data_IF_828202242995
#
_entry.id   IF_828202242995
#
_cell.length_a   1.000
_cell.length_b   1.000
_cell.length_c   1.000
_cell.angle_alpha   90.00
_cell.angle_beta   90.00
_cell.angle_gamma   90.00
#
_symmetry.space_group_name_H-M   'P 1'
#
loop_
_entity.id
_entity.type
_entity.pdbx_description
1 polymer ?
#
# COMPACT_ATOMS: atom_id res chain seq x y z
N UNK A 1 -14.61 6.65 -0.24
CA UNK A 1 -13.66 5.47 -0.67
C UNK A 1 -13.13 5.75 -1.90
N UNK A 2 -11.38 5.83 -1.60
CA UNK A 2 -10.27 6.26 -2.73
C UNK A 2 -10.37 5.17 -3.34
N UNK A 3 -11.01 4.40 -4.26
CA UNK A 3 -9.97 2.91 -4.90
C UNK A 3 -8.99 3.66 -5.66
N UNK A 4 -7.98 3.07 -6.21
CA UNK A 4 -6.69 3.42 -6.85
C UNK A 4 -7.15 2.09 -7.83
N UNK A 5 -7.04 2.23 -8.80
CA UNK A 5 -6.50 1.33 -10.05
C UNK A 5 -5.28 1.71 -10.36
N UNK A 6 -4.72 0.78 -10.33
CA UNK A 6 -2.91 0.65 -10.50
C UNK A 6 -3.04 0.12 -12.27
N UNK A 7 -2.38 0.72 -13.71
CA UNK A 7 -2.39 0.33 -14.58
C UNK A 7 -0.63 0.88 -14.83
N UNK A 8 -0.10 -0.15 -14.91
CA UNK A 8 1.61 -0.17 -15.22
C UNK A 8 1.41 -0.18 -16.76
N UNK A 9 1.34 0.74 -17.12
CA UNK A 9 1.27 0.90 -19.11
C UNK A 9 2.53 1.68 -19.07
N UNK A 10 3.93 1.21 -20.09
CA UNK A 10 5.00 1.97 -20.90
C UNK A 10 6.31 2.31 -20.07
N UNK A 11 7.10 1.52 -20.69
CA UNK A 11 8.51 2.16 -20.09
C UNK A 11 8.84 3.24 -21.89
N UNK A 12 9.32 4.47 -21.04
CA UNK A 12 10.24 5.26 -21.80
C UNK A 12 11.68 4.99 -21.22
N UNK A 13 12.63 4.82 -21.95
CA UNK A 13 14.20 4.35 -21.59
C UNK A 13 14.01 3.63 -20.41
N UNK A 14 14.96 4.35 -19.50
CA UNK A 14 14.79 3.36 -17.68
C UNK A 14 13.92 3.93 -17.21
N UNK A 15 12.89 4.19 -17.62
CA UNK A 15 11.88 5.04 -16.56
C UNK A 15 10.67 4.21 -16.62
N UNK A 16 10.27 3.93 -15.93
CA UNK A 16 9.02 3.33 -15.40
C UNK A 16 7.61 4.43 -15.05
N UNK A 17 6.47 4.38 -15.48
CA UNK A 17 5.54 5.40 -14.99
C UNK A 17 4.65 4.50 -14.90
N UNK A 18 4.15 5.12 -13.26
CA UNK A 18 2.74 4.33 -12.72
C UNK A 18 1.53 5.31 -13.15
N UNK A 19 0.86 5.21 -13.73
CA UNK A 19 -0.55 5.84 -13.65
C UNK A 19 -1.33 5.20 -12.50
N UNK A 20 -1.75 6.59 -12.35
CA UNK A 20 -2.84 6.15 -11.00
C UNK A 20 -4.02 6.75 -10.88
N UNK A 21 -5.12 5.75 -10.80
CA UNK A 21 -6.52 6.63 -12.03
C UNK A 21 -7.49 6.17 -10.33
N UNK A 22 -8.81 7.38 -10.34
CA UNK A 22 -9.73 7.15 -9.40
C UNK A 22 -10.81 7.33 -10.20
N UNK A 23 -11.82 6.38 -9.96
CA UNK A 23 -13.83 6.83 -10.14
C UNK A 23 -13.88 7.84 -9.84
N UNK A 24 -14.46 8.78 -10.91
CA UNK A 24 -15.28 9.74 -10.67
C UNK A 24 -16.14 9.88 -11.65
N UNK A 25 -17.67 10.04 -11.16
CA UNK A 25 -18.62 9.78 -11.93
C UNK A 25 -18.73 8.77 -12.79
N UNK A 26 -18.23 7.20 -12.05
CA UNK A 26 -18.44 6.45 -12.78
C UNK A 26 -17.03 5.90 -14.29
N UNK A 27 -16.21 7.30 -14.17
CA UNK A 27 -15.45 7.33 -15.24
C UNK A 27 -14.09 7.02 -14.66
N UNK A 28 -13.02 6.62 -14.95
CA UNK A 28 -11.71 6.28 -14.48
C UNK A 28 -10.95 7.89 -15.12
N UNK A 29 -10.22 8.55 -14.10
CA UNK A 29 -9.37 9.49 -14.06
C UNK A 29 -7.99 9.60 -13.93
N UNK A 30 -7.55 9.91 -14.55
CA UNK A 30 -5.79 9.99 -14.40
C UNK A 30 -5.89 10.76 -12.93
N UNK A 31 -5.00 10.40 -11.91
CA UNK A 31 -4.51 11.01 -10.75
C UNK A 31 -3.41 11.58 -10.68
N UNK A 32 -2.09 11.21 -10.62
CA UNK A 32 -0.83 11.23 -11.20
C UNK A 32 0.24 10.43 -11.64
N UNK A 33 1.29 10.43 -12.25
CA UNK A 33 1.88 10.15 -12.37
C UNK A 33 3.12 9.72 -11.29
N UNK A 34 3.89 8.49 -11.61
CA UNK A 34 5.24 8.32 -10.30
C UNK A 34 6.12 7.91 -11.14
N UNK A 35 7.29 8.63 -11.52
CA UNK A 35 8.22 7.81 -12.30
C UNK A 35 9.00 6.87 -11.30
N UNK A 36 8.71 6.28 -9.95
CA UNK A 36 8.90 5.33 -8.74
C UNK A 36 8.32 4.97 -7.81
N UNK A 37 8.69 4.02 -7.15
CA UNK A 37 7.92 2.96 -6.48
C UNK A 37 6.95 4.22 -5.94
N UNK A 38 5.86 3.55 -5.52
CA UNK A 38 4.64 4.73 -5.18
C UNK A 38 3.72 4.00 -3.92
N UNK A 39 3.43 5.04 -2.62
CA UNK A 39 2.77 4.44 -1.89
C UNK A 39 1.91 3.50 -1.89
N UNK A 40 1.16 4.05 -3.62
CA UNK A 40 -0.33 3.24 -3.49
C UNK A 40 -0.23 2.16 -4.30
N UNK A 41 0.93 1.53 -4.69
CA UNK A 41 1.47 0.40 -5.21
C UNK A 41 2.13 -0.68 -4.29
N UNK A 42 2.06 -0.26 -3.28
CA UNK A 42 2.47 -0.73 -1.66
C UNK A 42 2.02 -2.50 -1.32
N UNK A 43 0.50 -3.09 -1.77
CA UNK A 43 -0.11 -3.66 -1.69
C UNK A 43 0.28 -4.42 -2.87
N UNK A 44 1.17 -4.11 -3.78
CA UNK A 44 1.58 -5.17 -5.31
C UNK A 44 2.82 -5.78 -4.39
N UNK A 45 3.05 -5.90 -3.55
CA UNK A 45 4.15 -6.48 -2.96
C UNK A 45 3.90 -8.30 -2.15
N UNK A 46 2.35 -7.84 -1.89
CA UNK A 46 2.03 -8.92 -0.95
C UNK A 46 0.92 -9.69 -1.69
N UNK A 47 0.01 -8.82 -3.01
CA UNK A 47 -0.71 -9.71 -3.76
C UNK A 47 -0.62 -9.74 -5.37
N UNK A 48 0.51 -9.32 -5.88
CA UNK A 48 0.62 -9.39 -7.28
C UNK A 48 1.77 -10.48 -7.47
N UNK A 49 1.91 -10.74 -8.78
CA UNK A 49 2.87 -11.95 -9.08
C UNK A 49 4.24 -11.34 -9.28
N UNK A 50 4.29 -9.83 -9.84
CA UNK A 50 5.42 -8.60 -9.60
C UNK A 50 5.25 -7.39 -8.99
N UNK A 51 6.24 -7.56 -8.08
CA UNK A 51 5.65 -6.24 -7.56
C UNK A 51 5.95 -5.16 -8.15
N UNK A 52 5.74 -3.65 -7.54
CA UNK A 52 6.00 -2.24 -8.23
C UNK A 52 8.15 -2.12 -8.11
N UNK A 53 8.38 -2.91 -7.05
CA UNK A 53 9.80 -2.50 -7.11
C UNK A 53 10.78 -3.95 -7.64
N UNK A 54 9.99 -4.88 -7.63
CA UNK A 54 10.72 -5.70 -8.92
C UNK A 54 10.75 -5.23 -10.18
N UNK A 55 9.33 -4.64 -10.70
CA UNK A 55 9.24 -4.23 -11.80
C UNK A 55 9.83 -3.05 -12.30
N UNK A 56 11.01 -2.46 -11.16
CA UNK A 56 11.80 -0.92 -11.47
C UNK A 56 12.87 -1.51 -11.55
N UNK A 57 13.08 -3.12 -10.63
CA UNK A 57 15.01 -3.61 -11.12
C UNK A 57 14.71 -4.25 -12.21
N UNK A 58 13.67 -4.56 -12.73
CA UNK A 58 14.11 -4.94 -14.00
C UNK A 58 14.08 -4.37 -15.51
N UNK A 59 13.30 -3.36 -15.10
CA UNK A 59 13.52 -1.79 -15.77
C UNK A 59 14.93 -1.69 -15.71
N UNK A 60 15.57 -1.17 -14.82
CA UNK A 60 16.76 -0.90 -14.45
C UNK A 60 17.86 -1.93 -15.19
N UNK A 61 17.37 -3.00 -15.14
CA UNK A 61 18.21 -3.90 -15.75
C UNK A 61 18.52 -4.60 -17.11
N UNK A 62 17.04 -3.53 -17.42
CA UNK A 62 17.33 -4.18 -19.11
C UNK A 62 16.46 -5.30 -18.91
N UNK A 63 15.39 -5.70 -18.22
CA UNK A 63 15.05 -7.18 -18.14
C UNK A 63 13.76 -6.99 -18.65
N UNK A 64 13.16 -7.78 -19.18
CA UNK A 64 11.84 -7.96 -19.74
C UNK A 64 10.69 -7.08 -18.63
N UNK A 65 9.06 -7.08 -18.93
CA UNK A 65 8.35 -6.57 -17.80
C UNK A 65 7.70 -8.18 -16.91
N UNK A 66 7.95 -7.89 -15.61
CA UNK A 66 7.41 -9.11 -15.01
C UNK A 66 5.52 -8.92 -15.56
N UNK A 67 5.01 -10.34 -14.80
CA UNK A 67 3.44 -9.80 -14.92
C UNK A 67 2.79 -9.21 -13.74
N UNK A 68 2.20 -8.58 -13.90
CA UNK A 68 1.50 -7.78 -13.19
C UNK A 68 0.23 -8.05 -12.58
N UNK A 69 -0.03 -9.41 -12.77
CA UNK A 69 -1.89 -9.76 -12.39
C UNK A 69 -1.73 -10.00 -10.77
N UNK A 70 -2.45 -9.18 -10.69
CA UNK A 70 -2.94 -9.44 -9.30
C UNK A 70 -3.63 -10.56 -9.00
N UNK A 71 -2.93 -10.89 -7.56
CA UNK A 71 -3.94 -12.48 -7.25
C UNK A 71 -4.98 -12.68 -6.60
N UNK A 72 -4.88 -11.76 -5.50
CA UNK A 72 -6.11 -11.46 -5.01
C UNK A 72 -6.55 -9.72 -4.58
N UNK A 73 -7.45 -9.60 -4.11
CA UNK A 73 -7.78 -7.91 -3.47
C UNK A 73 -6.85 -7.57 -2.13
N UNK A 74 -6.60 -6.90 -2.17
CA UNK A 74 -5.45 -6.13 -0.97
C UNK A 74 -5.69 -4.97 -0.71
N UNK A 75 -5.84 -4.69 0.71
CA UNK A 75 -5.92 -3.27 1.90
C UNK A 75 -4.66 -2.77 2.22
N UNK A 76 -3.84 -1.74 1.51
CA UNK A 76 -2.81 -1.69 2.20
C UNK A 76 -2.98 -0.32 3.69
N UNK A 77 -2.62 -0.33 4.72
CA UNK A 77 -2.64 0.47 5.81
C UNK A 77 -1.40 0.93 6.32
N UNK A 78 -1.11 2.30 5.67
CA UNK A 78 -0.15 2.95 6.49
C UNK A 78 0.39 3.39 7.51
N UNK A 79 1.25 2.98 8.17
CA UNK A 79 1.60 3.17 9.88
C UNK A 79 2.72 4.43 9.70
N UNK A 80 1.69 5.31 10.09
CA UNK A 80 2.12 6.90 10.79
C UNK A 80 3.28 7.12 12.33
N UNK A 81 4.10 7.83 12.45
CA UNK A 81 5.09 8.06 13.43
C UNK A 81 4.20 8.07 14.39
N UNK A 82 2.79 8.72 14.60
CA UNK A 82 2.10 9.48 15.22
C UNK A 82 1.38 7.76 16.66
N UNK A 83 1.36 6.66 15.44
CA UNK A 83 1.37 5.35 16.16
C UNK A 83 2.52 5.02 17.38
N UNK A 84 3.51 5.86 17.35
CA UNK A 84 4.28 5.18 17.88
C UNK A 84 4.28 6.46 19.34
N UNK A 85 3.64 7.18 19.28
CA UNK A 85 3.26 8.33 20.63
C UNK A 85 3.68 7.90 22.06
N UNK A 86 3.22 6.71 21.94
CA UNK A 86 2.83 5.81 23.33
C UNK A 86 3.96 4.91 23.69
N UNK A 87 4.78 4.84 22.52
CA UNK A 87 6.03 3.75 22.92
C UNK A 87 5.89 2.85 21.82
N UNK A 88 6.29 1.95 21.25
CA UNK A 88 5.83 0.88 20.60
C UNK A 88 4.72 -0.16 20.38
N UNK A 89 4.29 -0.01 19.24
CA UNK A 89 2.91 -0.36 18.87
C UNK A 89 2.95 -1.67 19.17
N UNK A 90 1.63 -2.22 19.06
CA UNK A 90 1.08 -3.87 19.17
C UNK A 90 1.33 -4.33 18.17
N UNK A 91 2.37 -4.59 17.41
CA UNK A 91 2.80 -5.06 16.20
C UNK A 91 1.95 -6.65 16.19
N UNK A 92 2.06 -7.30 17.57
CA UNK A 92 1.93 -8.77 17.53
C UNK A 92 0.03 -9.00 17.36
N UNK A 93 -0.52 -8.01 17.18
CA UNK A 93 -2.32 -7.99 16.64
C UNK A 93 -2.25 -8.35 15.13
N UNK A 94 -0.78 -7.40 14.17
CA UNK A 94 -0.55 -7.42 12.73
C UNK A 94 -0.25 -8.96 12.52
N UNK A 95 0.42 -9.32 13.33
CA UNK A 95 1.42 -10.91 12.90
C UNK A 95 0.64 -12.05 13.61
N UNK A 96 -0.28 -11.91 13.91
CA UNK A 96 -0.74 -12.84 14.16
C UNK A 96 -1.94 -13.41 13.22
N UNK A 97 -2.60 -12.55 12.42
CA UNK A 97 -3.14 -13.10 11.40
C UNK A 97 -3.06 -13.04 9.95
N UNK A 98 -2.29 -14.36 9.95
CA UNK A 98 -1.65 -15.15 8.91
C UNK A 98 -1.86 -13.78 7.21
N UNK A 99 -3.11 -13.28 7.44
CA UNK A 99 -3.88 -12.59 6.01
C UNK A 99 -2.82 -11.53 6.33
N UNK A 100 -2.27 -10.69 6.99
CA UNK A 100 -1.94 -10.00 7.18
C UNK A 100 -0.11 -9.74 7.28
N UNK A 101 0.64 -8.85 6.10
CA UNK A 101 1.99 -8.55 5.91
C UNK A 101 2.33 -7.33 6.41
N UNK A 102 2.93 -7.16 7.54
CA UNK A 102 3.76 -6.38 8.19
C UNK A 102 5.07 -5.64 7.73
N UNK A 103 5.00 -4.73 6.97
CA UNK A 103 6.38 -4.09 6.54
C UNK A 103 6.67 -2.78 7.43
N UNK A 104 8.16 -2.86 8.07
CA UNK A 104 8.75 -1.90 8.99
C UNK A 104 9.63 -1.48 7.88
N UNK A 105 9.51 -0.38 7.89
CA UNK A 105 10.96 1.09 7.52
C UNK A 105 12.08 1.18 7.59
N UNK A 106 12.26 0.51 8.99
CA UNK A 106 13.45 0.76 9.92
C UNK A 106 14.24 2.69 10.21
N UNK A 107 13.45 3.18 10.45
CA UNK A 107 13.16 4.70 10.82
C UNK A 107 13.38 4.68 12.16
N UNK A 108 14.51 5.17 12.97
CA UNK A 108 14.41 5.36 14.27
C UNK A 108 13.77 6.37 14.66
N UNK A 109 12.55 7.38 14.52
CA UNK A 109 12.65 8.45 14.72
C UNK A 109 10.93 8.68 13.95
N UNK A 110 10.36 8.43 14.95
CA UNK A 110 8.39 8.59 14.81
C UNK A 110 8.43 10.08 14.82
N UNK A 111 8.23 10.62 13.86
CA UNK A 111 7.09 11.85 13.88
C UNK A 111 5.81 11.63 13.13
N UNK A 112 5.34 13.17 13.56
CA UNK A 112 3.79 13.24 13.39
C UNK A 112 3.86 13.25 11.74
N UNK A 113 2.77 12.11 11.07
CA UNK A 113 2.57 12.20 9.91
C UNK A 113 3.62 11.64 8.66
N UNK A 114 4.78 11.06 9.33
CA UNK A 114 5.64 10.01 9.00
C UNK A 114 5.62 9.08 8.51
N UNK A 115 5.19 8.54 7.30
CA UNK A 115 5.35 6.89 7.39
C UNK A 115 6.46 6.06 7.39
N UNK A 116 6.06 4.92 8.71
CA UNK A 116 6.86 4.57 9.67
C UNK A 116 7.02 3.31 8.94
N UNK A 117 5.94 2.32 8.01
CA UNK A 117 5.80 1.63 7.44
C UNK A 117 4.33 1.14 6.91
N UNK A 118 4.16 -0.34 6.51
CA UNK A 118 2.73 -0.35 6.56
C UNK A 118 2.63 -1.59 6.60
N UNK A 119 1.12 -2.53 6.81
CA UNK A 119 0.75 -3.70 6.80
C UNK A 119 -0.46 -3.90 5.36
N UNK A 120 -0.30 -4.61 4.80
CA UNK A 120 -1.22 -5.08 3.83
C UNK A 120 -2.17 -6.32 3.78
N UNK A 121 -3.30 -6.33 4.17
CA UNK A 121 -4.08 -7.36 4.32
C UNK A 121 -4.84 -7.95 3.23
N UNK A 122 -4.55 -9.07 2.75
CA UNK A 122 -5.53 -10.10 1.28
C UNK A 122 -6.87 -10.69 2.03
N UNK A 123 -7.69 -10.57 0.90
CA UNK A 123 -8.79 -11.06 1.36
C UNK A 123 -9.29 -11.45 -0.37
N UNK A 124 -10.42 -12.47 -0.54
CA UNK A 124 -11.37 -12.70 -1.25
C UNK A 124 -11.60 -11.39 -1.91
N UNK A 125 -12.41 -10.37 -1.17
CA UNK A 125 -13.06 -9.64 -1.93
C UNK A 125 -11.97 -7.98 -1.04
N UNK A 126 -12.53 -6.90 -1.24
CA UNK A 126 -11.90 -5.86 -1.10
C UNK A 126 -12.53 -5.11 0.03
N UNK A 127 -13.88 -5.58 0.33
CA UNK A 127 -14.74 -5.30 1.59
C UNK A 127 -14.38 -5.76 2.67
N UNK A 128 -14.14 -7.49 2.43
CA UNK A 128 -13.86 -8.06 3.85
C UNK A 128 -12.04 -7.36 4.00
N UNK A 129 -11.32 -7.44 2.97
CA UNK A 129 -9.75 -7.09 3.31
C UNK A 129 -9.98 -5.83 4.04
N UNK A 130 -10.72 -4.79 3.57
CA UNK A 130 -10.97 -3.29 3.85
C UNK A 130 -11.43 -3.68 5.84
N UNK A 131 -12.29 -4.31 5.82
CA UNK A 131 -13.03 -4.73 7.60
C UNK A 131 -11.95 -4.71 8.25
N UNK A 132 -11.18 -5.88 7.66
CA UNK A 132 -10.05 -6.56 8.46
C UNK A 132 -9.10 -5.57 8.93
N UNK A 133 -8.49 -4.78 7.81
CA UNK A 133 -7.59 -3.62 7.90
C UNK A 133 -8.01 -2.74 8.92
N UNK A 134 -9.17 -1.98 8.82
CA UNK A 134 -9.58 -1.65 10.08
C UNK A 134 -10.11 -2.74 11.49
N UNK A 135 -9.92 -3.53 11.36
CA UNK A 135 -9.96 -3.78 12.62
C UNK A 135 -9.10 -4.05 13.21
N UNK A 136 -7.60 -4.88 12.74
CA UNK A 136 -5.84 -4.85 12.80
C UNK A 136 -5.66 -3.35 13.31
N UNK A 137 -6.10 -2.24 12.78
CA UNK A 137 -5.82 -0.66 12.69
C UNK A 137 -5.84 -0.07 14.12
N UNK A 138 -7.32 -1.22 14.55
CA UNK A 138 -8.36 -0.54 15.96
C UNK A 138 -7.46 -0.97 17.16
N UNK A 139 -6.22 -2.05 16.60
CA UNK A 139 -5.89 -2.73 18.04
C UNK A 139 -4.24 -2.19 18.21
N UNK A 140 -3.91 -1.26 17.05
CA UNK A 140 -2.46 -0.68 17.31
C UNK A 140 -2.84 0.44 18.01
N UNK A 141 -1.95 0.86 18.99
CA UNK A 141 -2.32 3.17 19.44
C UNK A 141 -2.52 3.46 18.49
N UNK A 142 -3.76 4.10 19.08
CA UNK A 142 -4.01 5.41 18.03
C UNK A 142 -3.16 6.60 18.48
N UNK A 143 -3.09 7.46 18.04
CA UNK A 143 -2.44 9.08 18.34
C UNK A 143 -3.91 9.76 18.88
N UNK A 144 -4.12 10.45 19.26
CA UNK A 144 -5.08 11.37 20.03
C UNK A 144 -5.83 12.39 18.62
N UNK A 145 -4.99 12.39 17.92
CA UNK A 145 -5.13 13.33 16.50
C UNK A 145 -5.08 12.66 15.19
N UNK A 146 -5.36 11.77 14.62
CA UNK A 146 -5.71 11.39 13.40
C UNK A 146 -7.40 11.44 13.15
N UNK A 147 -8.09 12.04 12.34
CA UNK A 147 -9.09 11.81 11.68
C UNK A 147 -8.57 10.36 10.63
N UNK A 148 -9.22 8.96 10.64
CA UNK A 148 -8.64 7.81 9.93
C UNK A 148 -8.76 7.95 8.33
N UNK A 149 -8.98 9.53 7.96
CA UNK A 149 -9.50 9.40 6.51
C UNK A 149 -8.65 8.93 5.46
N UNK A 150 -7.09 9.40 5.65
CA UNK A 150 -6.02 9.51 4.46
C UNK A 150 -4.37 8.38 4.67
N UNK A 151 -5.30 7.27 5.60
CA UNK A 151 -4.11 6.11 5.47
C UNK A 151 -4.23 5.06 4.58
N UNK A 152 -5.39 4.62 4.22
CA UNK A 152 -5.92 3.62 3.66
C UNK A 152 -5.83 3.76 2.14
N UNK A 153 -5.04 2.63 1.29
CA UNK A 153 -5.26 1.99 -0.16
C UNK A 153 -5.33 1.10 -0.51
N UNK A 154 -6.78 0.75 -1.31
CA UNK A 154 -7.40 -0.55 -1.18
C UNK A 154 -6.89 -0.29 -2.99
N UNK A 155 -5.84 -1.67 -3.24
CA UNK A 155 -5.90 -1.86 -4.51
C UNK A 155 -6.70 -3.14 -5.25
N UNK A 156 -7.24 -3.40 -6.47
CA UNK A 156 -8.22 -4.00 -6.86
C UNK A 156 -7.33 -4.68 -7.98
#
# INVERSE_FOLDING_TARGET
>A
MNVTLQDLSGSIGTYRWQRFTRPVCGKLMVNEFAPRPHNSGHGTLDASRTSQFEQQVRTLAGLPLGDTTMRSPVVTQNLLGDLCAGGIPYWQAVLADSSATLHLYGKAEPRRARKMGHFSYVAPTVEEALDAALRLRRLLPASAHTDGKSEIAATI
#
